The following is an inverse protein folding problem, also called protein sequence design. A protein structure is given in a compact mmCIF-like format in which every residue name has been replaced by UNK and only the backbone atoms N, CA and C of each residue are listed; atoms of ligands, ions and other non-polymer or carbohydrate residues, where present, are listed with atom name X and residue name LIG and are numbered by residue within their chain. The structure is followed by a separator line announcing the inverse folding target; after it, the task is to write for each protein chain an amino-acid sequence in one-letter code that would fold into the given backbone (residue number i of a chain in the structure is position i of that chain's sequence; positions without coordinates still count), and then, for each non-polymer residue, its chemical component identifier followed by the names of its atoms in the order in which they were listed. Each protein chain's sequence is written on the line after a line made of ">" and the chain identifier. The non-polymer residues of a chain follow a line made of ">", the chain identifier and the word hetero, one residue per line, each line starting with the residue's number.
data_IF_191222387129
#
_entry.id   IF_191222387129
#
_cell.length_a   1.000
_cell.length_b   1.000
_cell.length_c   1.000
_cell.angle_alpha   90.00
_cell.angle_beta   90.00
_cell.angle_gamma   90.00
#
_symmetry.space_group_name_H-M   'P 1'
#
loop_
_entity.id
_entity.type
_entity.pdbx_description
1 polymer ?
#
# COMPACT_ATOMS: atom_id res chain seq x y z
N UNK A 1 -10.35 4.53 -36.01
CA UNK A 1 -11.28 4.85 -34.98
C UNK A 1 -12.00 4.23 -34.05
N UNK A 2 -12.79 2.81 -34.22
CA UNK A 2 -13.89 2.05 -32.63
C UNK A 2 -12.37 1.73 -31.86
N UNK A 3 -11.69 1.42 -32.34
CA UNK A 3 -10.52 0.85 -31.29
C UNK A 3 -9.87 2.13 -30.57
N UNK A 4 -9.26 2.70 -31.57
CA UNK A 4 -8.84 4.43 -30.75
C UNK A 4 -9.32 4.54 -29.30
N UNK A 5 -11.00 5.33 -29.76
CA UNK A 5 -12.10 5.72 -29.15
C UNK A 5 -11.72 4.64 -27.47
N UNK A 6 -11.86 3.52 -28.04
CA UNK A 6 -12.13 3.30 -26.65
C UNK A 6 -11.15 2.63 -26.02
N UNK A 7 -9.56 2.76 -26.09
CA UNK A 7 -8.51 3.52 -25.84
C UNK A 7 -8.41 4.08 -24.65
N UNK A 8 -8.99 5.57 -25.63
CA UNK A 8 -8.74 6.76 -24.73
C UNK A 8 -9.85 6.98 -23.71
N UNK A 9 -10.98 6.27 -23.81
CA UNK A 9 -11.97 6.17 -22.68
C UNK A 9 -11.32 5.18 -21.44
N UNK A 10 -10.49 4.08 -21.78
CA UNK A 10 -9.57 3.17 -20.92
C UNK A 10 -9.00 4.04 -20.27
N UNK A 11 -7.75 4.49 -20.83
CA UNK A 11 -7.05 5.78 -19.78
C UNK A 11 -8.32 6.71 -19.32
N UNK A 12 -9.10 7.04 -19.76
CA UNK A 12 -9.59 8.43 -18.71
C UNK A 12 -10.48 7.79 -17.37
N UNK A 13 -10.95 6.84 -18.24
CA UNK A 13 -11.53 5.79 -16.67
C UNK A 13 -10.32 5.29 -15.58
N UNK A 14 -9.54 4.99 -15.68
CA UNK A 14 -8.19 4.65 -14.94
C UNK A 14 -8.00 5.90 -14.20
N UNK A 15 -7.80 6.77 -14.50
CA UNK A 15 -7.43 8.01 -14.15
C UNK A 15 -8.02 8.77 -13.40
N UNK A 16 -9.45 8.73 -13.48
CA UNK A 16 -10.77 9.38 -12.87
C UNK A 16 -10.94 8.53 -11.69
N UNK A 17 -10.60 7.02 -11.77
CA UNK A 17 -10.60 6.21 -10.44
C UNK A 17 -9.67 6.37 -9.56
N UNK A 18 -8.26 6.68 -10.18
CA UNK A 18 -7.31 7.03 -9.24
C UNK A 18 -7.46 8.70 -8.43
N UNK A 19 -8.27 9.42 -9.10
CA UNK A 19 -8.77 10.70 -8.42
C UNK A 19 -10.12 10.57 -7.38
N UNK A 20 -10.87 9.87 -7.58
CA UNK A 20 -11.61 9.60 -6.84
C UNK A 20 -11.30 9.07 -5.86
N UNK A 21 -10.33 7.90 -5.95
CA UNK A 21 -9.90 7.04 -4.45
C UNK A 21 -9.30 7.95 -3.41
N UNK A 22 -8.42 8.84 -4.47
CA UNK A 22 -7.56 10.11 -3.92
C UNK A 22 -8.45 11.23 -2.79
N UNK A 23 -9.52 12.14 -3.64
CA UNK A 23 -10.64 13.02 -2.68
C UNK A 23 -10.42 12.79 -1.52
N UNK A 24 -11.15 11.32 -1.37
CA UNK A 24 -11.67 10.97 0.72
C UNK A 24 -10.30 11.29 0.92
N UNK A 25 -9.24 11.65 0.61
CA UNK A 25 -8.14 11.54 2.00
C UNK A 25 -8.01 9.93 1.94
N UNK A 26 -7.53 8.86 1.42
CA UNK A 26 -7.41 7.52 1.92
C UNK A 26 -8.44 7.24 2.45
N UNK A 27 -10.08 7.52 2.11
CA UNK A 27 -10.25 7.02 3.19
C UNK A 27 -10.84 5.68 3.38
N UNK A 28 -10.96 5.18 2.17
CA UNK A 28 -11.49 3.88 1.52
C UNK A 28 -10.04 2.53 2.03
N UNK A 29 -8.82 3.32 1.76
CA UNK A 29 -7.79 2.45 2.60
C UNK A 29 -7.65 2.30 3.75
N UNK A 30 -8.16 3.20 4.73
CA UNK A 30 -8.13 3.26 5.99
C UNK A 30 -9.04 2.34 6.45
N UNK A 31 -10.41 2.37 5.58
CA UNK A 31 -11.64 1.62 6.48
C UNK A 31 -11.59 0.01 6.21
N UNK A 32 -10.62 -0.32 5.34
CA UNK A 32 -10.38 -1.64 4.93
C UNK A 32 -9.21 -2.45 5.54
N UNK A 33 -8.10 -1.38 5.84
CA UNK A 33 -6.73 -1.60 6.59
C UNK A 33 -6.85 -1.84 7.92
N UNK A 34 -7.58 -1.10 8.51
CA UNK A 34 -7.14 -0.31 10.15
C UNK A 34 -7.92 -1.65 10.70
N UNK A 35 -9.22 -2.27 10.77
CA UNK A 35 -9.53 -3.64 11.22
C UNK A 35 -8.65 -4.57 10.98
N UNK A 36 -8.18 -4.97 9.71
CA UNK A 36 -7.12 -5.82 9.42
C UNK A 36 -6.05 -5.66 10.37
N UNK A 37 -5.55 -4.40 9.61
CA UNK A 37 -3.92 -4.15 11.01
C UNK A 37 -4.12 -4.48 12.32
N UNK A 38 -5.07 -4.03 12.73
CA UNK A 38 -5.80 -3.91 14.25
C UNK A 38 -5.23 -5.37 14.77
N UNK A 39 -6.25 -6.23 13.95
CA UNK A 39 -6.56 -7.62 14.09
C UNK A 39 -5.59 -8.70 14.13
N UNK A 40 -4.91 -8.05 12.74
CA UNK A 40 -4.04 -9.32 12.60
C UNK A 40 -2.19 -8.80 13.79
N UNK A 41 -2.07 -7.43 13.96
CA UNK A 41 -1.47 -7.37 14.74
C UNK A 41 -1.59 -7.89 16.15
N UNK A 42 -2.60 -7.88 16.67
CA UNK A 42 -3.73 -8.20 18.23
C UNK A 42 -2.99 -9.60 17.82
N UNK A 43 -3.76 -10.26 16.74
CA UNK A 43 -3.25 -11.96 17.26
C UNK A 43 -2.06 -12.22 17.19
N UNK A 44 -1.25 -12.29 16.66
CA UNK A 44 0.26 -12.12 16.65
C UNK A 44 1.02 -11.67 18.19
N UNK A 45 0.16 -10.65 18.66
CA UNK A 45 0.67 -10.06 19.98
C UNK A 45 0.03 -11.15 21.08
N UNK A 46 -1.32 -11.39 21.20
CA UNK A 46 -1.38 -12.35 21.86
C UNK A 46 -0.63 -13.66 21.38
N UNK A 47 0.04 -13.73 20.87
CA UNK A 47 0.76 -15.21 20.73
C UNK A 47 1.92 -15.60 21.54
N UNK A 48 2.91 -14.20 21.82
CA UNK A 48 3.83 -13.93 22.57
C UNK A 48 3.55 -13.72 23.77
N UNK A 49 2.67 -12.77 23.91
CA UNK A 49 2.38 -11.52 25.36
C UNK A 49 0.75 -11.62 25.80
N UNK A 50 0.32 -11.37 27.39
CA UNK A 50 -0.91 -10.94 27.18
C UNK A 50 -1.13 -9.41 26.50
N UNK A 51 -2.33 -9.79 25.44
CA UNK A 51 -2.76 -9.21 24.76
C UNK A 51 -4.21 -8.44 24.80
N UNK A 52 -4.50 -7.46 25.08
CA UNK A 52 -6.01 -6.89 25.22
C UNK A 52 -5.90 -6.17 24.31
N UNK A 53 -7.51 -6.21 23.37
CA UNK A 53 -7.65 -5.20 22.48
C UNK A 53 -9.00 -3.80 22.69
N UNK A 54 -8.22 -2.58 22.63
CA UNK A 54 -9.27 -1.55 22.70
C UNK A 54 -9.59 -0.98 21.86
N UNK A 55 -10.33 -0.94 20.81
CA UNK A 55 -10.58 0.45 19.68
C UNK A 55 -9.05 -0.23 18.54
N UNK A 56 -8.16 0.91 18.69
CA UNK A 56 -6.80 1.17 17.84
C UNK A 56 -6.18 0.44 18.85
N UNK A 57 -6.32 0.49 20.57
CA UNK A 57 -5.26 0.57 21.34
C UNK A 57 -5.07 -0.91 21.74
N UNK A 58 -3.71 -1.69 21.42
CA UNK A 58 -3.37 -2.90 21.41
C UNK A 58 -2.55 -2.70 23.24
N UNK A 59 -3.11 -3.46 24.42
CA UNK A 59 -2.70 -3.14 26.06
C UNK A 59 -1.98 -4.60 25.81
N UNK A 60 -0.22 -4.72 25.43
CA UNK A 60 0.52 -5.47 25.85
C UNK A 60 0.83 -5.99 27.82
N UNK A 61 0.73 -6.88 28.13
CA UNK A 61 1.16 -7.17 29.91
C UNK A 61 0.46 -6.07 30.58
N UNK A 62 -1.28 -5.73 30.16
CA UNK A 62 -2.06 -5.05 31.15
C UNK A 62 -1.53 -3.55 31.46
N UNK A 63 -0.35 -3.16 31.11
CA UNK A 63 0.33 -2.08 31.48
C UNK A 63 1.22 -1.28 30.26
N UNK A 64 1.06 -1.95 28.83
CA UNK A 64 1.59 -1.24 27.59
C UNK A 64 0.89 -0.71 26.76
N UNK A 65 0.24 0.46 26.67
CA UNK A 65 -0.55 0.74 25.55
C UNK A 65 0.06 0.96 24.06
N UNK A 66 0.33 0.15 23.06
CA UNK A 66 0.14 0.43 21.70
C UNK A 66 -0.45 1.41 21.19
N UNK A 67 -1.25 2.41 20.57
CA UNK A 67 -2.08 2.91 19.82
C UNK A 67 -1.90 2.91 18.35
N UNK A 68 -2.80 2.44 17.53
CA UNK A 68 -2.46 1.97 16.02
C UNK A 68 -2.87 3.34 15.30
N UNK A 69 -2.11 4.62 14.85
CA UNK A 69 -2.50 5.73 14.18
C UNK A 69 -2.39 5.37 12.51
N UNK A 70 -2.97 6.10 11.81
CA UNK A 70 -3.00 6.36 10.80
C UNK A 70 -1.72 5.84 10.06
N UNK A 71 -0.39 6.48 10.14
CA UNK A 71 0.54 6.16 9.76
C UNK A 71 1.01 4.80 9.95
N UNK A 72 0.82 4.03 11.12
CA UNK A 72 1.15 2.21 11.36
C UNK A 72 0.13 1.65 10.34
N UNK A 73 -0.91 2.28 9.60
CA UNK A 73 -1.26 1.56 8.83
C UNK A 73 -1.38 1.50 7.20
N UNK A 74 -0.69 2.84 6.68
CA UNK A 74 0.20 3.37 5.63
C UNK A 74 -0.68 3.45 4.84
N UNK A 75 -1.57 3.65 4.79
CA UNK A 75 -2.88 4.15 3.77
C UNK A 75 -2.12 4.67 2.42
N UNK A 76 -1.03 5.90 2.68
CA UNK A 76 -0.34 6.59 1.62
C UNK A 76 0.27 5.60 0.73
N UNK A 77 1.18 4.57 1.53
CA UNK A 77 1.77 3.65 0.82
C UNK A 77 0.68 2.33 -0.18
N UNK A 78 -0.28 2.42 0.37
CA UNK A 78 -1.58 1.03 -0.23
C UNK A 78 -1.58 2.28 -1.30
N UNK A 79 -2.50 3.52 -1.36
CA UNK A 79 -2.51 4.33 -2.43
C UNK A 79 -1.71 4.39 -3.77
N UNK A 80 -0.01 4.30 -3.20
CA UNK A 80 1.15 4.24 -4.36
C UNK A 80 0.81 3.43 -4.98
N UNK A 81 0.86 1.88 -4.17
CA UNK A 81 0.49 0.62 -5.10
C UNK A 81 -0.33 0.38 -5.92
N UNK A 82 -1.26 1.07 -5.23
CA UNK A 82 -2.58 1.08 -6.32
C UNK A 82 -2.55 2.34 -7.65
N UNK A 83 -2.02 3.08 -7.08
CA UNK A 83 -1.54 3.98 -8.32
C UNK A 83 -0.67 3.12 -9.65
N UNK A 84 0.54 2.92 -8.65
CA UNK A 84 1.01 2.47 -9.79
C UNK A 84 0.94 1.14 -10.59
N UNK A 85 -0.30 0.32 -9.85
CA UNK A 85 -0.83 -0.50 -10.37
C UNK A 85 -2.02 -0.17 -11.74
N UNK A 86 -2.44 0.49 -11.22
CA UNK A 86 -4.03 1.29 -12.54
C UNK A 86 -3.04 2.08 -13.46
N UNK A 87 -1.89 2.34 -13.16
CA UNK A 87 -1.17 2.97 -14.47
C UNK A 87 -0.55 2.41 -15.08
N UNK A 88 -0.64 1.22 -14.91
CA UNK A 88 -0.06 -0.15 -16.34
C UNK A 88 -0.77 0.31 -17.42
N UNK A 89 -0.65 0.63 -18.47
CA UNK A 89 -2.01 -0.23 -19.55
C UNK A 89 -1.91 -1.63 -19.88
N UNK A 90 -2.65 -1.18 -21.26
CA UNK A 90 -3.11 -3.14 -21.53
C UNK A 90 -2.99 -4.57 -19.98
N UNK A 91 -2.77 -3.84 -19.46
CA UNK A 91 -3.33 -5.27 -18.32
C UNK A 91 -4.72 -5.81 -18.41
N UNK A 92 -4.70 -7.10 -18.52
CA UNK A 92 -6.36 -7.69 -18.11
C UNK A 92 -6.98 -7.82 -16.84
N UNK A 93 -8.29 -6.76 -16.68
CA UNK A 93 -8.76 -6.84 -15.49
C UNK A 93 -8.59 -7.71 -14.52
N UNK A 94 -8.56 -9.56 -14.88
CA UNK A 94 -8.38 -10.36 -14.01
C UNK A 94 -6.89 -10.13 -13.49
N UNK A 95 -5.77 -10.27 -14.25
CA UNK A 95 -4.25 -9.65 -14.24
C UNK A 95 -4.21 -8.20 -12.75
N UNK A 96 -4.96 -7.67 -13.19
CA UNK A 96 -4.77 -6.35 -12.47
C UNK A 96 -4.95 -6.28 -11.33
N UNK A 97 -6.37 -7.29 -10.98
CA UNK A 97 -6.84 -7.14 -9.89
C UNK A 97 -5.89 -8.25 -8.97
N UNK A 98 -5.36 -9.07 -9.67
CA UNK A 98 -4.33 -10.52 -8.79
C UNK A 98 -3.34 -9.63 -8.57
N UNK A 99 -2.79 -8.03 -9.39
CA UNK A 99 -1.44 -7.74 -8.97
C UNK A 99 -1.70 -6.97 -7.83
N UNK A 100 -2.84 -6.16 -7.41
CA UNK A 100 -3.27 -5.06 -6.35
C UNK A 100 -3.68 -6.00 -5.53
N UNK A 101 -4.00 -7.55 -4.98
CA UNK A 101 -3.85 -8.28 -4.62
C UNK A 101 -2.86 -8.48 -3.98
N UNK A 102 -1.77 -8.78 -4.53
CA UNK A 102 -0.38 -9.20 -4.14
C UNK A 102 0.25 -8.34 -3.44
N UNK A 103 0.21 -6.52 -4.29
CA UNK A 103 0.60 -5.80 -3.89
C UNK A 103 0.28 -5.68 -2.42
N UNK A 104 -1.11 -5.81 -2.35
CA UNK A 104 -1.71 -5.21 -0.68
C UNK A 104 -1.84 -6.41 0.54
N UNK A 105 -1.66 -7.70 -0.28
CA UNK A 105 -1.10 -8.61 0.94
C UNK A 105 0.38 -8.15 1.03
N UNK A 106 1.17 -8.43 0.12
CA UNK A 106 2.51 -8.10 0.97
C UNK A 106 2.66 -6.95 1.53
N UNK A 107 2.08 -5.63 1.23
CA UNK A 107 2.46 -4.39 2.20
C UNK A 107 1.76 -4.82 3.80
N UNK A 108 0.50 -5.64 3.69
CA UNK A 108 -0.16 -5.80 5.10
C UNK A 108 0.74 -6.59 5.39
N UNK A 109 1.31 -7.66 5.35
CA UNK A 109 2.30 -8.65 6.25
C UNK A 109 3.40 -7.99 6.71
N UNK A 110 4.33 -6.99 5.84
CA UNK A 110 5.71 -6.01 6.15
C UNK A 110 4.70 -4.89 7.00
N UNK A 111 3.76 -4.24 7.15
CA UNK A 111 3.28 -3.61 7.70
C UNK A 111 3.21 -4.47 9.46
N UNK A 112 2.28 -5.31 9.27
CA UNK A 112 2.20 -6.25 10.92
C UNK A 112 3.45 -6.55 11.55
N UNK A 113 4.32 -6.54 10.94
CA UNK A 113 5.51 -7.03 11.03
C UNK A 113 6.18 -6.38 11.79
N UNK A 114 6.03 -4.68 10.96
CA UNK A 114 6.59 -4.02 11.68
C UNK A 114 6.09 -3.63 12.61
N UNK A 115 4.74 -3.54 13.04
CA UNK A 115 4.04 -3.18 14.39
C UNK A 115 4.65 -3.79 15.56
N UNK A 116 4.66 -5.25 15.11
CA UNK A 116 4.68 -6.63 16.05
C UNK A 116 6.36 -5.99 16.24
N UNK A 117 7.32 -6.05 15.71
CA UNK A 117 8.46 -5.35 15.76
C UNK A 117 8.61 -4.75 16.65
N UNK A 118 8.21 -3.47 16.52
CA UNK A 118 8.21 -2.10 17.20
C UNK A 118 7.74 -2.31 18.45
N UNK A 119 6.30 -2.34 18.89
CA UNK A 119 5.84 -3.21 19.77
C UNK A 119 6.56 -4.44 20.99
N UNK A 120 7.20 -5.03 20.35
CA UNK A 120 8.55 -6.06 21.49
C UNK A 120 9.62 -5.03 21.40
N UNK A 121 9.72 -4.06 20.66
CA UNK A 121 11.23 -3.17 21.20
C UNK A 121 10.57 -2.16 22.01
N UNK A 122 9.34 -1.45 22.40
CA UNK A 122 8.78 -1.31 22.96
C UNK A 122 9.05 -1.22 24.60
N UNK A 123 8.55 -2.90 24.64
CA UNK A 123 9.06 -3.89 25.72
C UNK A 123 10.19 -3.32 26.61
N UNK A 124 11.81 -3.17 25.67
CA UNK A 124 12.76 -3.19 26.10
C UNK A 124 13.22 -2.47 26.74
N UNK A 125 12.17 -1.05 26.14
CA UNK A 125 12.65 0.35 26.54
C UNK A 125 12.67 0.99 25.54
N UNK A 126 12.58 2.89 26.34
CA UNK A 126 12.08 3.94 25.46
C UNK A 126 13.05 4.21 24.36
N UNK A 127 14.46 4.57 24.61
CA UNK A 127 15.34 4.91 23.58
C UNK A 127 15.73 4.30 22.41
N UNK A 128 15.58 3.00 22.32
CA UNK A 128 15.76 1.83 21.43
C UNK A 128 14.62 2.08 20.68
N UNK A 129 13.14 2.06 21.25
CA UNK A 129 11.90 2.20 20.02
C UNK A 129 11.78 3.63 19.45
N UNK A 130 12.51 4.63 19.91
CA UNK A 130 12.61 6.16 19.27
C UNK A 130 13.84 5.74 18.13
N UNK A 131 14.98 5.43 18.20
CA UNK A 131 15.87 4.99 17.01
C UNK A 131 15.32 3.83 15.87
N UNK A 132 14.80 2.83 16.41
CA UNK A 132 14.17 2.06 15.58
C UNK A 132 12.72 2.71 14.83
N UNK A 133 12.03 2.83 15.32
CA UNK A 133 10.82 3.83 14.84
C UNK A 133 10.95 4.82 13.98
N UNK A 134 12.22 5.82 13.92
CA UNK A 134 12.65 6.65 13.53
C UNK A 134 13.48 6.03 11.43
N UNK A 135 14.12 5.11 12.16
CA UNK A 135 14.71 4.13 11.22
C UNK A 135 13.65 3.44 10.08
N UNK A 136 12.73 2.54 10.44
CA UNK A 136 11.66 1.86 10.17
C UNK A 136 11.00 2.58 9.14
N UNK A 137 11.03 3.98 9.86
CA UNK A 137 9.62 4.75 9.03
C UNK A 137 10.55 5.49 7.64
N UNK A 138 11.51 5.82 8.05
CA UNK A 138 11.85 6.51 6.54
C UNK A 138 12.95 5.89 5.52
N UNK A 139 13.86 4.98 6.44
CA UNK A 139 14.37 4.16 5.56
C UNK A 139 13.59 2.64 5.09
N UNK A 140 12.76 1.96 6.09
CA UNK A 140 12.40 0.67 5.53
C UNK A 140 11.51 0.85 4.91
N UNK A 141 10.23 1.76 4.93
CA UNK A 141 8.97 1.97 4.64
C UNK A 141 9.16 2.07 3.10
N UNK A 142 10.39 3.20 2.73
CA UNK A 142 9.99 3.46 1.39
C UNK A 142 11.05 1.88 0.58
N UNK A 143 12.03 2.07 1.28
CA UNK A 143 12.47 0.64 0.61
C UNK A 143 11.53 -0.62 0.42
N UNK A 144 10.62 -1.04 1.47
CA UNK A 144 9.55 -1.92 1.18
C UNK A 144 8.44 -2.03 0.01
N UNK A 145 7.94 -0.63 -0.20
CA UNK A 145 7.24 -0.35 -1.46
C UNK A 145 7.81 -0.41 -2.78
N UNK A 146 9.45 -0.07 -2.88
CA UNK A 146 10.21 -0.01 -4.17
C UNK A 146 10.40 -1.88 -3.92
N UNK A 147 10.81 -2.50 -3.13
CA UNK A 147 11.14 -4.08 -2.78
C UNK A 147 9.45 -5.11 -3.49
N UNK A 148 8.51 -4.24 -3.33
CA UNK A 148 7.41 -5.35 -3.47
C UNK A 148 6.91 -4.73 -5.06
N UNK A 149 7.19 -3.15 -5.43
CA UNK A 149 6.77 -2.70 -6.62
C UNK A 149 7.55 -3.69 -7.78
N UNK A 150 8.95 -3.50 -7.48
CA UNK A 150 9.96 -4.52 -8.59
C UNK A 150 9.06 -6.14 -8.17
N UNK A 151 9.45 -6.78 -7.24
CA UNK A 151 8.67 -7.89 -7.46
C UNK A 151 7.49 -8.19 -7.94
N UNK A 152 6.33 -7.37 -7.65
CA UNK A 152 5.31 -7.19 -8.80
C UNK A 152 5.56 -7.62 -10.68
N UNK A 153 6.58 -6.71 -10.78
CA UNK A 153 7.03 -6.15 -12.27
C UNK A 153 7.52 -7.68 -12.67
N UNK A 154 8.73 -8.20 -11.53
CA UNK A 154 9.35 -9.33 -12.18
C UNK A 154 8.28 -10.55 -12.21
N UNK A 155 7.05 -10.91 -11.09
CA UNK A 155 6.16 -12.39 -10.91
C UNK A 155 5.35 -12.14 -11.98
N UNK A 156 4.73 -11.06 -12.08
CA UNK A 156 3.58 -10.36 -13.38
C UNK A 156 4.05 -10.23 -14.56
N UNK A 157 5.18 -10.32 -14.65
CA UNK A 157 6.25 -9.94 -16.12
C UNK A 157 5.90 -8.80 -17.06
N UNK A 158 5.39 -7.45 -16.37
CA UNK A 158 5.45 -6.35 -16.38
C UNK A 158 6.24 -5.44 -17.83
N UNK A 159 5.46 -5.30 -19.42
CA UNK A 159 6.43 -4.72 -19.93
C UNK A 159 6.40 -3.47 -20.00
N UNK A 160 4.88 -2.65 -19.52
CA UNK A 160 4.59 -1.28 -20.11
C UNK A 160 5.12 -0.60 -18.63
N UNK A 161 5.45 0.70 -18.77
CA UNK A 161 5.94 1.72 -17.59
C UNK A 161 4.70 2.65 -17.19
N UNK A 162 4.17 2.86 -15.95
CA UNK A 162 3.62 3.77 -15.56
C UNK A 162 3.46 4.51 -15.88
N UNK A 163 2.20 5.40 -16.47
CA UNK A 163 1.98 6.82 -16.59
C UNK A 163 2.99 6.71 -17.84
N UNK A 164 3.68 6.40 -18.64
CA UNK A 164 4.77 7.08 -19.47
C UNK A 164 4.52 6.02 -20.69
N UNK A 165 3.70 4.77 -20.82
CA UNK A 165 3.11 4.43 -21.77
C UNK A 165 2.11 5.18 -22.69
N UNK A 166 1.56 5.89 -21.59
CA UNK A 166 -0.02 6.19 -21.84
C UNK A 166 0.44 7.55 -21.98
N UNK A 167 1.38 8.36 -21.89
CA UNK A 167 1.82 9.65 -22.27
C UNK A 167 2.25 9.68 -23.81
N UNK A 168 3.27 8.62 -24.16
CA UNK A 168 3.38 8.15 -25.18
C UNK A 168 2.58 8.37 -26.45
N UNK A 169 1.45 7.13 -25.73
CA UNK A 169 0.55 7.12 -26.74
C UNK A 169 -0.50 8.22 -27.05
N UNK A 170 -0.76 9.04 -26.19
CA UNK A 170 -1.09 10.46 -26.53
C UNK A 170 -0.16 11.60 -27.15
N UNK A 171 0.88 11.30 -27.44
CA UNK A 171 1.78 12.07 -28.04
C UNK A 171 1.95 11.48 -29.38
N UNK A 172 2.46 9.92 -29.45
CA UNK A 172 1.83 9.68 -30.73
C UNK A 172 0.78 9.94 -31.49
N UNK A 173 -0.74 10.66 -31.18
CA UNK A 173 -1.58 10.08 -32.05
C UNK A 173 -1.86 11.73 -31.97
N UNK A 174 -1.16 12.70 -31.63
CA UNK A 174 -1.27 14.09 -31.25
C UNK A 174 -1.07 14.67 -32.16
N UNK A 175 -1.80 15.90 -32.72
CA UNK A 175 -1.88 16.76 -33.79
C UNK A 175 -0.21 17.49 -34.13
N UNK A 176 0.14 17.42 -32.48
CA UNK A 176 1.63 17.91 -32.62
C UNK A 176 2.88 17.21 -32.91
N UNK A 177 2.52 16.26 -33.84
CA UNK A 177 3.38 15.68 -34.56
C UNK A 177 3.87 15.70 -36.35
N UNK A 178 3.33 16.90 -36.71
CA UNK A 178 4.10 17.58 -37.62
C UNK A 178 5.39 17.93 -37.44
#
# INVERSE_FOLDING_TARGET
>A
MKKEHSHSLEIILRYLVLILVAFPNFWVFYLVFTPLTVYLSYFIFQIFFDANILRNIIILNNSVPIELIKSCIAGSAYYLLFVLNMSVPNIKIKRRLLMILFSFSALLIVNVARIVFLGAVFLNGFSIFVLAHKFMWYFVSTAFIVIIWFSEVKIFGIKEIPFYSDIKFFHKHSIFKK
#
